data_IF_693410305475
#
_entry.id   IF_693410305475
#
_cell.length_a   1.000
_cell.length_b   1.000
_cell.length_c   1.000
_cell.angle_alpha   90.00
_cell.angle_beta   90.00
_cell.angle_gamma   90.00
#
_symmetry.space_group_name_H-M   'P 1'
#
loop_
_entity.id
_entity.type
_entity.pdbx_description
1 polymer ?
2 non-polymer ?
3 non-polymer ?
4 water ?
#
# COMPACT_ATOMS: atom_id res chain seq x y z
N UNK A 6 8.45 15.50 -10.97
CA UNK A 6 8.91 14.71 -12.09
C UNK A 6 9.21 13.25 -11.74
N UNK A 7 10.10 12.98 -10.79
CA UNK A 7 10.27 11.59 -10.35
C UNK A 7 8.95 11.02 -9.86
N UNK A 8 8.70 9.76 -10.18
CA UNK A 8 7.57 9.04 -9.65
C UNK A 8 8.01 8.12 -8.52
N UNK A 9 7.16 8.03 -7.51
CA UNK A 9 7.46 7.31 -6.28
C UNK A 9 6.37 6.29 -5.98
N UNK A 10 6.61 5.50 -4.96
CA UNK A 10 5.59 4.70 -4.32
C UNK A 10 5.19 3.49 -5.14
N UNK A 11 4.34 2.65 -4.57
CA UNK A 11 3.72 1.58 -5.34
C UNK A 11 2.83 2.14 -6.44
N UNK A 12 2.25 3.33 -6.23
CA UNK A 12 1.31 3.88 -7.20
C UNK A 12 1.97 4.56 -8.38
N UNK A 13 3.28 4.80 -8.34
CA UNK A 13 4.00 5.43 -9.43
C UNK A 13 3.44 6.80 -9.76
N UNK A 14 3.24 7.62 -8.73
CA UNK A 14 2.88 9.03 -8.87
C UNK A 14 3.93 9.92 -8.23
N UNK A 15 3.93 11.17 -8.64
CA UNK A 15 4.87 12.14 -8.09
C UNK A 15 4.68 12.31 -6.59
N UNK A 16 5.68 12.91 -5.95
CA UNK A 16 5.59 13.24 -4.54
C UNK A 16 4.46 14.25 -4.33
N UNK A 17 3.57 13.93 -3.40
CA UNK A 17 2.51 14.85 -3.01
C UNK A 17 2.13 14.50 -1.58
N UNK A 18 1.75 15.52 -0.83
CA UNK A 18 1.36 15.24 0.53
C UNK A 18 2.48 14.73 1.40
N UNK A 19 2.07 14.06 2.46
CA UNK A 19 3.00 13.46 3.41
C UNK A 19 3.61 12.20 2.81
N UNK A 20 4.94 12.12 2.84
CA UNK A 20 5.70 11.01 2.29
C UNK A 20 6.51 10.34 3.40
N UNK A 21 6.65 9.04 3.32
CA UNK A 21 7.45 8.28 4.27
C UNK A 21 8.48 7.46 3.52
N UNK A 22 9.64 7.31 4.14
CA UNK A 22 10.74 6.55 3.57
C UNK A 22 10.88 5.22 4.30
N UNK A 23 10.97 4.15 3.51
CA UNK A 23 11.21 2.83 4.09
C UNK A 23 12.63 2.74 4.62
N UNK A 24 12.78 2.14 5.79
CA UNK A 24 14.08 2.08 6.45
C UNK A 24 14.84 0.79 6.16
N UNK A 25 14.29 -0.06 5.30
CA UNK A 25 15.02 -1.19 4.76
C UNK A 25 15.92 -0.69 3.63
N UNK A 26 17.22 -0.95 3.75
CA UNK A 26 18.16 -0.41 2.78
C UNK A 26 17.99 -0.98 1.39
N UNK A 27 17.37 -2.15 1.26
CA UNK A 27 17.18 -2.80 -0.03
C UNK A 27 15.78 -2.61 -0.59
N UNK A 28 15.00 -1.73 0.01
CA UNK A 28 13.67 -1.44 -0.52
C UNK A 28 13.77 -0.97 -1.96
N UNK A 29 13.08 -1.61 -2.89
CA UNK A 29 13.13 -1.14 -4.28
C UNK A 29 12.49 0.22 -4.51
N UNK A 30 11.51 0.61 -3.69
CA UNK A 30 10.70 1.78 -3.99
C UNK A 30 11.11 2.98 -3.14
N UNK A 31 11.41 2.74 -1.84
CA UNK A 31 12.00 3.72 -0.94
C UNK A 31 10.99 4.74 -0.39
N UNK A 32 10.24 5.41 -1.26
CA UNK A 32 9.41 6.54 -0.83
C UNK A 32 7.95 6.29 -1.19
N UNK A 33 7.05 6.52 -0.23
CA UNK A 33 5.65 6.18 -0.36
C UNK A 33 4.78 7.31 0.13
N UNK A 34 3.63 7.46 -0.50
CA UNK A 34 2.62 8.37 0.05
C UNK A 34 1.98 7.75 1.28
N UNK A 35 1.71 8.56 2.30
CA UNK A 35 1.14 8.02 3.54
C UNK A 35 -0.10 7.16 3.25
N UNK A 36 -1.02 7.68 2.43
CA UNK A 36 -2.28 6.98 2.20
C UNK A 36 -2.08 5.62 1.55
N UNK A 37 -1.13 5.52 0.61
CA UNK A 37 -0.89 4.27 -0.09
C UNK A 37 -0.38 3.17 0.83
N UNK A 38 0.07 3.52 2.04
CA UNK A 38 0.58 2.53 2.97
C UNK A 38 -0.17 2.57 4.30
N UNK A 39 -1.33 3.24 4.33
CA UNK A 39 -2.20 3.17 5.49
C UNK A 39 -1.84 4.05 6.65
N UNK A 40 -0.99 5.06 6.46
CA UNK A 40 -0.57 5.94 7.54
C UNK A 40 -1.38 7.23 7.55
N UNK A 41 -1.59 7.77 8.75
CA UNK A 41 -2.12 9.12 8.89
C UNK A 41 -1.16 10.04 9.64
N UNK A 42 -0.16 9.49 10.32
CA UNK A 42 0.77 10.29 11.08
C UNK A 42 2.17 9.72 10.92
N UNK A 43 3.15 10.59 11.10
CA UNK A 43 4.54 10.20 10.93
C UNK A 43 4.90 9.08 11.88
N UNK A 44 5.59 8.05 11.40
CA UNK A 44 6.02 6.97 12.30
C UNK A 44 6.94 7.50 13.39
N UNK A 45 6.81 6.92 14.58
CA UNK A 45 7.57 7.40 15.74
C UNK A 45 8.93 6.72 15.86
N UNK A 46 9.18 5.70 15.08
CA UNK A 46 10.48 5.10 14.96
C UNK A 46 10.74 4.62 13.55
N UNK A 47 11.65 3.68 13.37
CA UNK A 47 11.90 3.15 12.04
C UNK A 47 10.60 2.57 11.48
N UNK A 48 10.43 2.68 10.17
CA UNK A 48 9.24 2.24 9.48
C UNK A 48 9.67 1.41 8.28
N UNK A 49 8.97 0.29 8.07
CA UNK A 49 9.20 -0.61 6.93
C UNK A 49 7.91 -0.70 6.14
N UNK A 50 8.02 -0.57 4.82
CA UNK A 50 6.87 -0.58 3.95
C UNK A 50 6.23 -1.96 3.96
N UNK A 51 5.00 -2.08 3.42
CA UNK A 51 4.33 -3.39 3.48
C UNK A 51 5.09 -4.49 2.74
N UNK A 52 5.70 -4.17 1.60
CA UNK A 52 6.44 -5.18 0.85
C UNK A 52 7.69 -5.62 1.60
N UNK A 53 8.41 -4.67 2.21
CA UNK A 53 9.58 -5.05 2.99
C UNK A 53 9.20 -5.74 4.27
N UNK A 54 8.10 -5.33 4.88
CA UNK A 54 7.59 -6.06 6.04
C UNK A 54 7.30 -7.52 5.71
N UNK A 55 6.70 -7.77 4.55
CA UNK A 55 6.47 -9.14 4.11
C UNK A 55 7.80 -9.88 3.90
N UNK A 56 8.79 -9.18 3.36
CA UNK A 56 10.09 -9.80 3.13
C UNK A 56 10.90 -10.02 4.40
N UNK A 57 10.60 -9.31 5.49
CA UNK A 57 11.37 -9.47 6.72
C UNK A 57 10.80 -10.47 7.70
N UNK A 58 9.55 -10.90 7.53
CA UNK A 58 8.97 -11.85 8.47
C UNK A 58 9.54 -13.25 8.29
N UNK B 6 -10.32 -0.38 -19.59
CA UNK B 6 -9.20 -1.22 -19.15
C UNK B 6 -9.40 -1.67 -17.70
N UNK B 7 -9.39 -2.99 -17.46
CA UNK B 7 -9.70 -3.50 -16.09
C UNK B 7 -8.49 -3.50 -15.17
N UNK B 8 -8.09 -2.32 -14.69
CA UNK B 8 -6.93 -2.19 -13.81
C UNK B 8 -7.32 -2.06 -12.34
N UNK B 9 -6.46 -2.59 -11.50
CA UNK B 9 -6.77 -2.68 -10.08
C UNK B 9 -5.52 -2.41 -9.27
N UNK B 10 -5.71 -2.46 -7.96
CA UNK B 10 -4.66 -2.35 -6.94
C UNK B 10 -4.09 -0.95 -6.89
N UNK B 11 -3.32 -0.68 -5.84
CA UNK B 11 -2.59 0.58 -5.75
C UNK B 11 -1.69 0.75 -6.95
N UNK B 12 -1.17 -0.36 -7.48
CA UNK B 12 -0.25 -0.27 -8.60
C UNK B 12 -0.95 0.06 -9.92
N UNK B 13 -2.26 -0.15 -10.00
CA UNK B 13 -3.04 0.17 -11.20
C UNK B 13 -2.66 -0.72 -12.39
N UNK B 14 -2.62 -2.03 -12.16
CA UNK B 14 -2.32 -3.02 -13.19
C UNK B 14 -3.42 -4.07 -13.23
N UNK B 15 -3.39 -4.95 -14.24
CA UNK B 15 -4.45 -5.98 -14.35
C UNK B 15 -4.29 -7.01 -13.23
N UNK B 16 -5.37 -7.76 -12.97
CA UNK B 16 -5.40 -8.73 -11.89
C UNK B 16 -4.46 -9.91 -12.16
N UNK B 17 -3.92 -10.49 -11.08
CA UNK B 17 -3.11 -11.72 -11.18
C UNK B 17 -2.76 -12.37 -9.83
N UNK B 19 -3.74 -14.14 -6.95
CA UNK B 19 -4.72 -13.92 -5.90
C UNK B 19 -4.89 -12.43 -5.60
N UNK B 20 -6.16 -11.99 -5.60
CA UNK B 20 -6.52 -10.62 -5.26
C UNK B 20 -7.28 -10.64 -3.94
N UNK B 21 -7.02 -9.66 -3.11
CA UNK B 21 -7.82 -9.42 -1.91
C UNK B 21 -8.77 -8.26 -2.19
N UNK B 22 -10.00 -8.37 -1.68
CA UNK B 22 -11.00 -7.34 -1.89
C UNK B 22 -11.17 -6.46 -0.66
N UNK B 23 -11.21 -5.15 -0.89
CA UNK B 23 -11.47 -4.21 0.20
C UNK B 23 -12.93 -4.28 0.63
N UNK B 24 -13.16 -4.23 1.93
CA UNK B 24 -14.51 -4.40 2.45
C UNK B 24 -15.24 -3.07 2.60
N UNK B 25 -14.63 -1.96 2.15
CA UNK B 25 -15.36 -0.71 2.04
C UNK B 25 -16.16 -0.77 0.74
N UNK B 26 -17.50 -0.79 0.86
CA UNK B 26 -18.35 -0.83 -0.32
C UNK B 26 -18.02 0.30 -1.30
N UNK B 27 -17.49 1.42 -0.79
CA UNK B 27 -17.19 2.58 -1.61
C UNK B 27 -15.72 2.68 -1.98
N UNK B 28 -14.97 1.60 -1.81
CA UNK B 28 -13.56 1.63 -2.18
C UNK B 28 -13.37 2.06 -3.63
N UNK B 29 -12.43 2.94 -3.91
CA UNK B 29 -12.22 3.35 -5.31
C UNK B 29 -11.47 2.36 -6.16
N UNK B 30 -10.85 1.35 -5.55
CA UNK B 30 -10.00 0.40 -6.26
C UNK B 30 -10.55 -1.03 -6.23
N UNK B 31 -11.07 -1.46 -5.09
CA UNK B 31 -11.77 -2.73 -4.90
C UNK B 31 -10.90 -3.95 -4.67
N UNK B 32 -9.92 -4.19 -5.56
CA UNK B 32 -9.15 -5.42 -5.55
C UNK B 32 -7.67 -5.09 -5.63
N UNK B 33 -6.87 -5.84 -4.85
CA UNK B 33 -5.46 -5.57 -4.64
C UNK B 33 -4.64 -6.84 -4.75
N UNK B 34 -3.44 -6.72 -5.33
CA UNK B 34 -2.51 -7.84 -5.31
C UNK B 34 -2.02 -8.02 -3.87
N UNK B 35 -1.98 -9.27 -3.40
CA UNK B 35 -1.47 -9.54 -2.07
C UNK B 35 -0.12 -8.88 -1.86
N UNK B 36 0.79 -9.02 -2.83
CA UNK B 36 2.15 -8.56 -2.63
C UNK B 36 2.24 -7.06 -2.49
N UNK B 37 1.43 -6.34 -3.27
CA UNK B 37 1.46 -4.88 -3.23
C UNK B 37 1.03 -4.33 -1.88
N UNK B 38 0.15 -5.04 -1.17
CA UNK B 38 -0.34 -4.60 0.14
C UNK B 38 0.31 -5.35 1.27
N UNK B 39 1.34 -6.15 0.97
CA UNK B 39 2.14 -6.77 2.00
C UNK B 39 1.57 -8.00 2.66
N UNK B 40 0.61 -8.65 2.01
CA UNK B 40 -0.01 -9.86 2.55
C UNK B 40 0.74 -11.08 2.05
N UNK B 41 1.01 -12.03 2.95
CA UNK B 41 1.63 -13.29 2.60
C UNK B 41 0.66 -14.45 2.74
N UNK B 42 -0.58 -14.17 3.07
CA UNK B 42 -1.61 -15.19 3.27
C UNK B 42 -2.95 -14.47 3.31
N UNK B 43 -4.00 -15.23 3.15
CA UNK B 43 -5.32 -14.62 3.07
C UNK B 43 -5.67 -13.98 4.41
N UNK B 44 -6.17 -12.75 4.41
CA UNK B 44 -6.55 -12.12 5.66
C UNK B 44 -7.76 -12.81 6.24
N UNK B 45 -7.84 -12.82 7.55
CA UNK B 45 -9.04 -13.25 8.25
C UNK B 45 -9.87 -12.02 8.61
N UNK B 46 -11.16 -12.21 8.67
CA UNK B 46 -12.04 -11.15 9.07
C UNK B 46 -12.15 -10.15 7.95
N UNK B 47 -12.67 -8.97 8.29
CA UNK B 47 -12.75 -7.89 7.33
C UNK B 47 -11.36 -7.35 7.01
N UNK B 48 -11.22 -6.88 5.78
CA UNK B 48 -9.97 -6.30 5.34
C UNK B 48 -10.28 -5.01 4.58
N UNK B 49 -9.56 -3.96 4.92
CA UNK B 49 -9.63 -2.67 4.28
C UNK B 49 -8.27 -2.31 3.71
N UNK B 50 -8.29 -1.74 2.53
CA UNK B 50 -7.05 -1.41 1.86
C UNK B 50 -6.35 -0.25 2.53
N UNK B 51 -5.11 0.05 2.12
CA UNK B 51 -4.37 1.11 2.82
C UNK B 51 -5.03 2.47 2.76
N UNK B 52 -5.55 2.88 1.60
CA UNK B 52 -6.16 4.22 1.51
C UNK B 52 -7.44 4.30 2.32
N UNK B 53 -8.26 3.26 2.29
CA UNK B 53 -9.49 3.28 3.08
C UNK B 53 -9.16 3.25 4.57
N UNK B 54 -8.14 2.48 4.94
CA UNK B 54 -7.71 2.42 6.33
C UNK B 54 -7.31 3.80 6.80
N UNK B 55 -6.48 4.49 6.02
CA UNK B 55 -6.03 5.82 6.42
C UNK B 55 -7.22 6.77 6.51
N UNK B 56 -8.15 6.69 5.57
CA UNK B 56 -9.28 7.61 5.58
C UNK B 56 -10.19 7.39 6.78
N UNK B 57 -10.19 6.17 7.33
CA UNK B 57 -11.02 5.90 8.49
C UNK B 57 -10.37 6.31 9.81
N UNK B 58 -9.08 6.62 9.81
CA UNK B 58 -8.35 6.86 11.05
C UNK B 58 -7.59 8.18 11.01
#
# INVERSE_FOLDING_TARGET
>A
GAMGNEPRYCICNQVSYGEMVGCDNQDCPIEWFHYGCVGLTEAPKGKWYCPQCTAAMK
>B
GAMGNEPRYCICNQVSYGEMVGCDNQDCPIEWFHYGCVGLTEAPKGKWYCPQCTAAMK
#
